data_IF_001883566416
#
_entry.id   IF_001883566416
#
_cell.length_a   1.000
_cell.length_b   1.000
_cell.length_c   1.000
_cell.angle_alpha   90.00
_cell.angle_beta   90.00
_cell.angle_gamma   90.00
#
_symmetry.space_group_name_H-M   'P 1'
#
loop_
_entity.id
_entity.type
_entity.pdbx_description
1 polymer ?
#
# COMPACT_ATOMS: atom_id res chain seq x y z
N UNK A 1 -28.68 20.62 -9.03
CA UNK A 1 -27.97 21.77 -9.01
C UNK A 1 -26.60 21.39 -9.66
N UNK A 2 -25.65 22.05 -10.61
CA UNK A 2 -24.49 21.67 -11.14
C UNK A 2 -23.60 21.88 -10.57
N UNK A 3 -22.56 20.30 -10.17
CA UNK A 3 -21.79 20.21 -9.26
C UNK A 3 -20.19 20.66 -9.70
N UNK A 4 -19.93 21.83 -9.56
CA UNK A 4 -18.87 22.79 -10.03
C UNK A 4 -17.64 22.71 -8.90
N UNK A 5 -17.68 21.52 -8.37
CA UNK A 5 -16.07 21.16 -7.92
C UNK A 5 -15.11 21.91 -8.52
N UNK A 6 -15.09 23.22 -8.36
CA UNK A 6 -13.63 23.71 -7.68
C UNK A 6 -13.34 23.57 -6.58
N UNK A 7 -12.13 22.83 -6.73
CA UNK A 7 -11.20 22.98 -5.47
C UNK A 7 -11.21 24.84 -4.73
N UNK A 8 -11.05 25.01 -4.03
CA UNK A 8 -10.85 26.59 -3.38
C UNK A 8 -9.21 26.73 -3.91
N UNK A 9 -9.44 27.84 -4.06
CA UNK A 9 -7.56 28.01 -4.44
C UNK A 9 -6.72 28.09 -3.31
N UNK A 10 -6.98 27.93 -1.81
CA UNK A 10 -5.96 27.55 -0.92
C UNK A 10 -5.92 26.09 -1.24
N UNK A 11 -6.96 24.81 -1.51
CA UNK A 11 -6.63 23.63 -1.71
C UNK A 11 -5.82 23.38 -2.83
N UNK A 12 -5.89 23.93 -3.80
CA UNK A 12 -5.07 24.05 -5.42
C UNK A 12 -3.86 24.26 -5.19
N UNK A 13 -3.00 25.24 -4.09
CA UNK A 13 -1.62 25.66 -3.53
C UNK A 13 -0.97 24.79 -2.65
N UNK A 14 -1.87 24.38 -2.44
CA UNK A 14 -1.58 23.08 -1.19
C UNK A 14 -1.25 21.73 -2.23
N UNK A 15 -2.14 21.50 -2.97
CA UNK A 15 -1.62 20.04 -3.72
C UNK A 15 -0.47 20.51 -4.61
N UNK A 16 -0.01 21.59 -5.14
CA UNK A 16 0.68 21.99 -5.94
C UNK A 16 1.94 22.13 -4.78
N UNK A 17 2.23 22.26 -3.62
CA UNK A 17 3.26 22.58 -2.78
C UNK A 17 3.74 21.44 -2.49
N UNK A 18 2.78 19.83 -2.65
CA UNK A 18 3.18 18.34 -2.21
C UNK A 18 4.54 17.86 -2.93
N UNK A 19 5.56 17.54 -2.46
CA UNK A 19 7.03 17.36 -2.93
C UNK A 19 6.63 15.72 -4.08
N UNK A 20 7.28 15.67 -5.54
CA UNK A 20 6.97 14.22 -6.13
C UNK A 20 7.36 13.30 -5.24
N UNK A 21 8.77 13.67 -4.50
CA UNK A 21 9.18 11.98 -3.61
C UNK A 21 8.30 11.85 -2.75
N UNK A 22 7.94 10.42 -1.71
CA UNK A 22 7.99 10.33 -0.76
C UNK A 22 8.91 10.69 0.34
N UNK A 23 8.83 11.68 1.66
CA UNK A 23 9.83 11.80 2.77
C UNK A 23 9.96 10.73 3.15
N UNK A 24 11.33 10.30 3.09
CA UNK A 24 11.62 9.06 4.24
C UNK A 24 11.42 9.03 5.85
N UNK A 25 11.34 9.70 6.43
CA UNK A 25 11.12 10.07 7.60
C UNK A 25 9.49 9.87 7.82
N UNK A 26 8.41 10.67 7.16
CA UNK A 26 7.22 10.15 7.16
C UNK A 26 6.70 8.23 6.51
N UNK A 27 7.29 8.08 5.33
CA UNK A 27 7.38 6.34 5.48
C UNK A 27 7.80 6.03 6.51
N UNK A 28 9.25 5.80 7.04
CA UNK A 28 9.41 5.19 8.26
C UNK A 28 8.56 5.03 9.38
N UNK A 29 8.16 6.48 9.84
CA UNK A 29 7.23 6.40 10.67
C UNK A 29 6.15 5.21 10.64
N UNK A 30 5.32 5.63 9.57
CA UNK A 30 4.20 5.01 8.94
C UNK A 30 4.17 3.35 8.95
N UNK A 31 5.77 2.51 8.61
CA UNK A 31 5.99 1.54 8.46
C UNK A 31 6.55 0.90 10.11
N UNK A 32 7.42 1.57 11.29
CA UNK A 32 7.28 1.27 12.33
C UNK A 32 6.18 1.56 12.97
N UNK A 33 5.07 2.02 12.92
CA UNK A 33 3.90 2.12 13.50
C UNK A 33 2.72 0.68 12.79
N UNK A 34 2.82 0.43 11.94
CA UNK A 34 2.69 -0.89 11.51
C UNK A 34 3.40 -1.82 12.08
N UNK A 35 4.55 -2.28 11.82
CA UNK A 35 4.77 -3.43 12.76
C UNK A 35 4.47 -3.52 14.19
N UNK A 36 4.59 -1.99 15.13
CA UNK A 36 3.94 -2.00 16.36
C UNK A 36 2.91 -2.62 17.01
N UNK A 37 1.79 -2.10 15.44
CA UNK A 37 0.78 -2.77 15.23
C UNK A 37 0.15 -3.42 14.99
N UNK A 38 1.36 -4.73 14.54
CA UNK A 38 1.00 -5.98 14.20
C UNK A 38 0.09 -5.64 12.73
N UNK A 39 0.64 -5.30 11.59
CA UNK A 39 -0.11 -5.02 10.49
C UNK A 39 0.48 -5.94 9.57
N UNK A 40 -0.55 -6.67 9.01
CA UNK A 40 -0.21 -7.72 8.17
C UNK A 40 0.39 -7.14 7.02
N UNK A 41 1.02 -7.86 5.98
CA UNK A 41 1.58 -7.19 4.78
C UNK A 41 0.52 -6.30 4.17
N UNK A 42 -0.93 -7.11 3.78
CA UNK A 42 -2.12 -6.42 3.36
C UNK A 42 -2.33 -4.72 3.51
N UNK A 43 -2.42 -4.99 5.25
CA UNK A 43 -2.88 -3.91 5.69
C UNK A 43 -1.75 -2.65 5.92
N UNK A 44 -0.31 -3.11 5.49
CA UNK A 44 0.63 -2.36 5.45
C UNK A 44 0.92 -1.78 3.93
N UNK A 45 0.50 -2.16 3.13
CA UNK A 45 0.10 -1.75 1.53
C UNK A 45 -1.43 -0.90 1.46
N UNK A 46 -1.86 -1.12 2.10
CA UNK A 46 -2.98 -0.34 2.13
C UNK A 46 -2.55 1.25 2.77
N UNK A 47 -2.37 0.72 3.53
CA UNK A 47 -1.60 2.08 4.18
C UNK A 47 -0.63 3.08 4.13
N UNK A 48 0.00 2.37 2.95
CA UNK A 48 1.08 3.48 1.85
C UNK A 48 0.15 3.59 0.74
N UNK A 49 -0.52 2.79 0.50
CA UNK A 49 -1.32 2.97 -1.00
C UNK A 49 -2.17 4.35 -0.48
N UNK A 50 -2.56 4.30 0.54
CA UNK A 50 -3.53 5.46 1.34
C UNK A 50 -2.01 6.69 1.03
N UNK A 51 -1.49 6.45 1.87
CA UNK A 51 -0.41 7.75 2.21
C UNK A 51 -0.17 8.23 0.66
N UNK A 52 0.13 7.32 -0.15
CA UNK A 52 0.88 7.74 -1.09
C UNK A 52 -0.38 8.60 -2.49
N UNK A 53 -1.50 7.96 -1.81
CA UNK A 53 -2.72 8.68 -2.80
C UNK A 53 -2.97 10.25 -2.14
N UNK A 54 -2.80 10.51 -0.97
CA UNK A 54 -3.42 11.46 -0.36
C UNK A 54 -2.18 12.44 -0.52
N UNK A 55 -1.07 11.96 -0.14
CA UNK A 55 0.14 13.23 0.17
C UNK A 55 1.70 12.93 -0.94
N UNK A 56 1.49 11.72 -1.46
CA UNK A 56 2.88 11.37 -1.92
C UNK A 56 3.77 10.73 -0.46
N UNK A 57 3.11 10.02 0.30
CA UNK A 57 3.72 10.17 1.70
C UNK A 57 4.37 11.61 1.98
N UNK A 58 4.03 12.57 2.34
CA UNK A 58 4.50 14.17 2.78
C UNK A 58 3.83 14.28 4.20
N UNK A 59 4.26 14.16 5.05
CA UNK A 59 2.57 15.25 5.91
C UNK A 59 2.94 16.83 5.68
N UNK A 60 2.28 17.56 5.37
CA UNK A 60 1.91 18.46 5.46
C UNK A 60 0.55 19.17 5.70
N UNK A 61 0.92 20.48 6.09
CA UNK A 61 -0.18 21.20 7.44
C UNK A 61 -1.55 21.82 7.03
N UNK A 62 -1.71 21.60 5.59
CA UNK A 62 -3.19 21.46 4.33
C UNK A 62 -3.41 20.66 3.93
N UNK A 63 -4.79 21.01 3.27
CA UNK A 63 -5.45 19.94 2.23
C UNK A 63 -6.91 20.68 2.05
N UNK A 64 -7.77 19.96 1.31
CA UNK A 64 -8.99 19.97 1.30
C UNK A 64 -9.67 20.12 2.30
N UNK A 65 -10.56 21.58 2.49
CA UNK A 65 -11.33 22.03 3.72
C UNK A 65 -10.17 22.24 4.96
N UNK A 66 -10.42 20.98 5.78
CA UNK A 66 -9.65 21.00 6.95
C UNK A 66 -8.86 19.98 7.13
N UNK A 67 -8.84 19.15 6.12
CA UNK A 67 -7.77 18.05 5.83
C UNK A 67 -5.84 18.23 6.05
N UNK A 68 -5.52 17.86 7.52
CA UNK A 68 -4.16 17.65 7.07
C UNK A 68 -3.21 15.94 7.75
N UNK A 69 -1.99 16.57 7.57
CA UNK A 69 -1.21 15.17 7.50
C UNK A 69 -0.93 14.34 6.43
N UNK A 70 -0.14 13.85 6.21
CA UNK A 70 0.08 12.48 5.47
C UNK A 70 -0.77 11.08 4.99
N UNK A 71 -2.04 11.31 5.54
CA UNK A 71 -3.25 10.60 5.29
C UNK A 71 -4.69 11.92 4.87
N UNK A 72 -4.24 13.08 4.69
CA UNK A 72 -5.12 13.97 4.93
C UNK A 72 -5.61 13.59 5.49
N UNK A 73 -6.21 13.41 7.58
CA UNK A 73 -7.27 13.09 7.92
C UNK A 73 -7.70 14.14 8.55
N UNK A 74 -9.15 14.41 8.41
CA UNK A 74 -9.73 15.60 9.39
C UNK A 74 -9.90 16.19 10.50
N UNK A 75 -10.00 16.53 11.57
CA UNK A 75 -10.37 17.15 12.78
C UNK A 75 -11.81 17.19 13.16
N UNK A 76 -12.35 18.13 11.97
CA UNK A 76 -13.98 18.13 11.75
C UNK A 76 -14.53 16.92 12.11
N UNK A 77 -14.35 15.37 11.55
CA UNK A 77 -14.03 14.38 11.12
C UNK A 77 -13.98 13.34 12.84
N UNK A 78 -13.14 13.96 13.72
CA UNK A 78 -12.91 13.32 14.55
C UNK A 78 -11.59 12.19 14.72
N UNK A 79 -11.03 12.59 13.51
CA UNK A 79 -9.58 11.83 13.26
C UNK A 79 -8.65 12.13 14.31
N UNK A 80 -8.65 13.36 15.08
CA UNK A 80 -7.55 13.91 15.93
C UNK A 80 -7.63 15.35 15.78
N UNK A 81 -6.98 16.20 17.02
CA UNK A 81 -6.86 17.44 16.46
C UNK A 81 -5.76 17.57 15.25
N UNK A 82 -5.56 18.70 14.71
CA UNK A 82 -4.21 19.26 14.15
C UNK A 82 -2.70 18.57 14.18
N UNK A 83 -2.51 19.32 15.69
CA UNK A 83 -1.63 18.66 16.17
C UNK A 83 -1.26 17.40 15.89
N UNK A 84 -2.54 16.55 16.98
CA UNK A 84 -2.45 15.00 16.58
C UNK A 84 -2.29 14.08 15.12
N UNK A 85 -2.84 14.78 14.08
CA UNK A 85 -2.84 14.00 13.08
C UNK A 85 -1.53 14.70 12.22
N UNK A 86 -0.76 15.60 12.74
CA UNK A 86 0.51 16.24 11.85
C UNK A 86 1.67 15.65 13.03
N UNK A 87 1.24 14.52 13.99
CA UNK A 87 2.42 13.72 13.98
C UNK A 87 2.09 12.09 13.80
N UNK A 88 2.72 11.67 12.79
CA UNK A 88 2.78 10.68 11.22
C UNK A 88 2.73 9.26 12.10
N UNK A 89 2.89 8.96 13.14
CA UNK A 89 3.15 7.78 13.93
C UNK A 89 1.57 7.95 14.51
N UNK A 90 0.81 8.96 15.02
CA UNK A 90 -0.35 9.31 15.38
C UNK A 90 -1.52 8.60 14.22
N UNK A 91 -1.18 9.68 12.94
CA UNK A 91 -2.28 9.69 12.25
C UNK A 91 -2.50 8.35 11.39
N UNK A 92 -1.02 7.68 11.13
CA UNK A 92 -0.97 5.73 10.41
C UNK A 92 -1.52 4.99 12.03
N UNK A 93 -1.21 5.09 13.13
CA UNK A 93 -1.97 4.96 14.45
C UNK A 93 -3.25 4.82 14.23
N UNK A 94 -4.43 5.63 13.97
CA UNK A 94 -5.41 6.16 13.52
C UNK A 94 -6.30 5.54 12.23
N UNK A 95 -5.45 5.73 11.22
CA UNK A 95 -5.77 4.66 10.21
C UNK A 95 -5.62 2.80 10.40
N UNK A 96 -4.65 2.75 10.86
CA UNK A 96 -4.29 0.83 11.44
C UNK A 96 -5.28 0.47 11.64
N UNK A 97 -5.96 1.20 12.81
CA UNK A 97 -7.34 1.09 14.22
C UNK A 97 -8.27 0.71 13.74
N UNK A 98 -8.78 1.08 12.54
CA UNK A 98 -9.53 0.86 11.47
C UNK A 98 -9.50 -0.28 10.65
N UNK A 99 -8.06 -0.15 9.87
CA UNK A 99 -7.95 -1.23 8.84
C UNK A 99 -7.30 -2.68 9.23
N UNK A 100 -7.01 -2.64 10.61
CA UNK A 100 -6.17 -4.08 10.72
C UNK A 100 -7.73 -5.21 10.90
N UNK A 101 -8.88 -4.44 11.98
CA UNK A 101 -10.01 -5.03 12.01
C UNK A 101 -10.83 -5.26 10.86
N UNK A 102 -10.88 -4.06 9.77
CA UNK A 102 -11.37 -4.19 8.34
C UNK A 102 -10.47 -5.60 7.73
N UNK A 103 -9.82 -6.07 7.81
CA UNK A 103 -9.05 -6.90 7.24
C UNK A 103 -9.46 -8.44 7.88
N UNK A 104 -9.46 -8.48 9.32
CA UNK A 104 -9.41 -9.48 9.78
C UNK A 104 -10.93 -9.84 9.44
N UNK A 105 -12.02 -8.89 9.64
CA UNK A 105 -13.38 -9.62 9.29
C UNK A 105 -13.92 -9.87 7.79
N UNK A 106 -12.43 -9.42 6.80
CA UNK A 106 -13.35 -9.43 5.01
C UNK A 106 -12.43 -10.32 4.69
N UNK A 107 -12.23 -11.76 4.81
CA UNK A 107 -11.56 -13.09 3.74
C UNK A 107 -11.80 -12.26 2.56
N UNK A 108 -10.34 -12.48 1.76
CA UNK A 108 -9.68 -11.93 0.52
C UNK A 108 -9.88 -10.84 0.25
N UNK A 109 -10.42 -9.56 1.26
CA UNK A 109 -10.05 -7.98 1.02
C UNK A 109 -8.63 -6.81 0.15
N UNK A 110 -9.03 -6.81 -0.56
CA UNK A 110 -7.58 -6.16 -1.35
C UNK A 110 -6.94 -4.60 -0.35
N UNK A 111 -5.72 -4.60 -0.72
CA UNK A 111 -5.17 -3.72 -0.44
C UNK A 111 -6.16 -2.26 -0.32
N UNK A 112 -6.56 -1.57 -1.66
CA UNK A 112 -7.52 -0.61 -2.24
C UNK A 112 -8.72 -0.92 -1.50
N UNK A 113 -9.17 -2.00 -0.97
CA UNK A 113 -10.58 -2.04 -0.59
C UNK A 113 -10.39 -2.07 1.20
N UNK A 114 -9.59 -1.55 1.51
CA UNK A 114 -9.23 -1.50 2.95
C UNK A 114 -9.06 0.24 3.07
N UNK A 115 -7.93 0.45 1.93
CA UNK A 115 -7.78 2.04 1.92
C UNK A 115 -8.88 2.92 1.84
N UNK A 116 -10.29 2.29 0.87
CA UNK A 116 -11.20 2.62 0.47
C UNK A 116 -12.57 2.83 1.50
N UNK A 117 -12.66 1.47 2.22
CA UNK A 117 -12.89 1.10 3.96
C UNK A 117 -12.72 2.15 4.65
N UNK A 118 -11.62 2.52 4.72
CA UNK A 118 -11.04 3.13 5.97
C UNK A 118 -10.99 4.88 5.29
N UNK A 119 -10.87 4.95 4.34
CA UNK A 119 -11.05 6.75 3.89
C UNK A 119 -12.70 7.20 3.25
N UNK A 120 -13.46 6.61 3.79
CA UNK A 120 -15.14 6.35 3.15
C UNK A 120 -15.18 7.16 1.72
N UNK A 121 -13.54 7.23 1.12
CA UNK A 121 -13.81 7.91 -0.42
C UNK A 121 -14.28 7.36 -1.39
N UNK A 122 -14.92 8.05 -1.97
CA UNK A 122 -16.00 7.53 -3.14
C UNK A 122 -15.61 6.78 -4.33
N UNK A 123 -16.11 5.27 -4.35
CA UNK A 123 -15.46 4.19 -5.10
C UNK A 123 -15.31 4.23 -6.74
N UNK A 124 -14.22 3.63 -6.44
CA UNK A 124 -12.79 3.83 -7.61
C UNK A 124 -11.61 3.20 -7.28
N UNK A 125 -11.27 2.40 -8.15
CA UNK A 125 -9.43 1.76 -8.02
C UNK A 125 -8.29 2.98 -7.78
N UNK A 126 -9.13 4.00 -7.03
CA UNK A 126 -7.78 5.00 -7.12
C UNK A 126 -6.51 4.76 -5.80
N UNK A 127 -6.45 3.50 -4.93
CA UNK A 127 -5.36 3.34 -4.55
C UNK A 127 -4.93 1.90 -5.01
N UNK A 128 -5.29 1.12 -5.87
CA UNK A 128 -4.50 0.04 -6.46
C UNK A 128 -3.81 0.53 -7.49
N UNK A 129 -3.67 1.89 -8.47
CA UNK A 129 -2.69 2.21 -8.88
C UNK A 129 -1.23 2.56 -7.98
N UNK A 130 -0.97 2.69 -7.13
CA UNK A 130 -0.20 2.79 -5.80
C UNK A 130 0.63 1.51 -5.49
N UNK A 131 -0.12 0.07 -5.60
CA UNK A 131 0.20 -0.74 -5.38
C UNK A 131 2.42 -0.90 -5.25
N UNK A 132 2.62 -0.73 -6.89
CA UNK A 132 4.05 -1.12 -6.75
C UNK A 132 4.57 -0.36 -5.90
N UNK A 133 4.30 1.57 -6.22
CA UNK A 133 5.04 2.54 -5.26
C UNK A 133 5.44 1.76 -3.29
N UNK A 134 3.72 1.30 -3.08
CA UNK A 134 3.10 0.96 -1.40
C UNK A 134 4.22 -0.41 -1.10
N UNK A 135 4.65 -1.45 -2.23
CA UNK A 135 5.20 -2.41 -2.27
C UNK A 135 7.12 -1.72 -1.84
N UNK A 136 7.32 -0.70 -2.89
CA UNK A 136 8.90 -0.07 -2.89
C UNK A 136 8.65 0.61 -1.55
N UNK A 137 8.07 1.30 -1.47
CA UNK A 137 8.36 2.15 0.26
C UNK A 137 8.11 0.76 1.20
N UNK A 138 7.50 -0.11 1.57
CA UNK A 138 7.84 -1.20 2.93
C UNK A 138 8.64 -1.37 2.86
N UNK A 139 9.76 -2.03 1.60
CA UNK A 139 11.07 -2.45 1.01
C UNK A 139 12.07 -1.08 1.63
N UNK A 140 11.60 -0.24 1.03
CA UNK A 140 12.86 1.30 1.58
C UNK A 140 12.75 1.50 2.90
N UNK A 141 11.86 1.34 4.08
CA UNK A 141 11.53 1.69 5.22
C UNK A 141 12.07 0.24 6.02
N UNK A 142 11.86 -0.94 5.67
CA UNK A 142 12.30 -2.04 6.25
C UNK A 142 14.15 -1.84 5.90
N UNK A 143 14.83 -1.52 4.70
CA UNK A 143 15.93 -1.23 4.71
C UNK A 143 16.24 -0.17 5.67
N UNK A 144 15.89 1.19 5.60
CA UNK A 144 16.72 1.99 6.27
C UNK A 144 16.56 2.00 7.75
N UNK A 145 15.24 1.22 8.30
CA UNK A 145 14.73 0.96 9.70
C UNK A 145 15.56 -0.08 10.18
N UNK A 146 16.64 -1.08 9.46
CA UNK A 146 17.16 -2.14 9.90
C UNK A 146 16.24 -2.85 10.52
N UNK A 147 14.80 -2.80 10.70
CA UNK A 147 13.74 -3.43 10.99
C UNK A 147 12.98 -4.51 9.76
N UNK A 148 12.86 -5.88 9.84
CA UNK A 148 12.64 -6.54 8.80
C UNK A 148 10.90 -6.67 9.21
N UNK A 149 10.98 -6.45 7.75
CA UNK A 149 9.03 -7.07 7.83
C UNK A 149 8.76 -8.40 8.09
N UNK A 150 8.68 -9.00 9.27
CA UNK A 150 8.31 -10.21 9.19
C UNK A 150 6.74 -10.58 9.32
N UNK A 151 5.84 -9.47 8.42
CA UNK A 151 4.38 -10.13 8.69
C UNK A 151 3.92 -10.42 9.57
N UNK A 152 3.51 -9.73 10.17
CA UNK A 152 2.46 -10.51 11.19
C UNK A 152 1.16 -11.54 10.96
N UNK A 153 0.85 -12.65 11.67
CA UNK A 153 0.10 -13.60 10.63
C UNK A 153 -1.78 -12.93 10.52
N UNK A 154 -1.96 -13.53 9.65
CA UNK A 154 -3.41 -13.74 9.22
C UNK A 154 -3.51 -13.23 7.96
N UNK A 155 -4.43 -13.95 6.75
CA UNK A 155 -4.69 -15.42 7.16
C UNK A 155 -5.99 -15.71 6.01
N UNK A 156 -4.98 -16.04 4.78
CA UNK A 156 -5.98 -16.32 3.75
C UNK A 156 -4.96 -17.43 3.37
N UNK A 157 -5.85 -18.79 3.54
CA UNK A 157 -5.40 -20.36 2.81
C UNK A 157 -4.84 -20.31 1.53
N UNK A 158 -3.82 -20.48 0.66
CA UNK A 158 -3.03 -19.98 -0.41
C UNK A 158 -4.17 -20.96 -1.14
N UNK A 159 -4.87 -20.62 -1.82
CA UNK A 159 -5.37 -21.39 -3.19
C UNK A 159 -4.47 -22.48 -3.65
N UNK A 160 -4.61 -24.21 -3.66
CA UNK A 160 -3.79 -24.95 -3.83
C UNK A 160 -3.01 -24.25 -5.27
N UNK A 161 -1.83 -24.76 -5.01
CA UNK A 161 -0.54 -24.32 -6.45
C UNK A 161 -1.40 -23.82 -7.57
N UNK A 162 -1.32 -23.19 -8.66
CA UNK A 162 -2.01 -23.36 -9.83
C UNK A 162 -0.70 -24.47 -10.45
N UNK A 163 -1.18 -24.86 -11.73
CA UNK A 163 -0.46 -26.35 -12.28
C UNK A 163 0.43 -25.75 -12.86
N UNK A 164 1.82 -26.30 -12.61
CA UNK A 164 2.77 -25.75 -13.43
C UNK A 164 2.54 -25.35 -14.89
N UNK A 165 3.43 -24.41 -15.51
CA UNK A 165 3.08 -24.04 -16.96
C UNK A 165 3.03 -24.64 -17.97
N UNK A 166 2.47 -25.04 -18.43
CA UNK A 166 1.98 -26.19 -19.77
C UNK A 166 2.92 -25.75 -20.84
N UNK A 167 3.97 -25.88 -20.81
CA UNK A 167 5.39 -25.61 -21.68
C UNK A 167 6.80 -24.77 -21.60
N UNK A 168 7.68 -25.52 -21.39
CA UNK A 168 9.04 -25.39 -21.53
C UNK A 168 9.30 -24.25 -20.63
N UNK A 169 8.99 -23.97 -19.10
CA UNK A 169 9.44 -23.73 -18.34
C UNK A 169 11.24 -24.08 -17.92
N UNK A 170 12.34 -22.84 -18.61
CA UNK A 170 13.55 -23.18 -18.35
C UNK A 170 14.55 -23.26 -17.09
N UNK A 171 14.19 -22.04 -16.81
CA UNK A 171 14.31 -22.08 -14.57
C UNK A 171 13.09 -21.63 -14.30
N UNK A 172 13.30 -21.43 -12.89
CA UNK A 172 12.45 -21.44 -11.70
C UNK A 172 12.69 -20.54 -10.54
N UNK A 173 12.27 -19.71 -10.53
CA UNK A 173 11.97 -18.76 -9.00
C UNK A 173 11.48 -19.28 -8.27
N UNK A 174 11.36 -19.55 -6.76
CA UNK A 174 10.74 -19.54 -5.40
C UNK A 174 10.84 -18.34 -5.07
N UNK A 175 9.50 -17.58 -4.77
CA UNK A 175 9.02 -16.65 -3.99
C UNK A 175 9.53 -16.83 -2.88
N UNK A 176 10.00 -16.03 -1.91
CA UNK A 176 9.84 -15.67 -0.60
C UNK A 176 9.33 -14.56 0.06
N UNK A 177 9.29 -14.37 1.11
CA UNK A 177 8.52 -13.25 2.08
C UNK A 177 9.08 -11.69 1.37
N UNK A 178 8.20 -11.34 0.99
CA UNK A 178 9.06 -9.43 0.30
C UNK A 178 9.04 -10.03 -1.11
N UNK A 179 9.15 -10.63 -1.83
CA UNK A 179 8.98 -10.95 -3.42
C UNK A 179 7.57 -10.23 -3.74
N UNK A 180 8.05 -9.89 -5.26
CA UNK A 180 6.95 -8.87 -6.23
C UNK A 180 7.46 -9.93 -7.59
N UNK A 181 6.31 -9.92 -8.36
CA UNK A 181 6.73 -10.19 -9.74
C UNK A 181 8.07 -9.10 -10.14
N UNK A 182 7.92 -8.08 -10.11
CA UNK A 182 8.71 -6.95 -10.56
C UNK A 182 10.14 -7.36 -9.99
N UNK A 183 10.58 -7.65 -8.91
CA UNK A 183 11.52 -8.17 -7.69
C UNK A 183 12.08 -9.38 -8.44
N UNK A 184 11.04 -10.79 -8.70
CA UNK A 184 11.59 -11.30 -9.30
C UNK A 184 11.81 -11.60 -10.30
N UNK A 185 11.33 -10.40 -11.86
CA UNK A 185 11.20 -10.23 -13.29
C UNK A 185 12.82 -10.01 -13.31
N UNK A 186 12.85 -8.37 -12.15
CA UNK A 186 14.38 -7.85 -12.16
C UNK A 186 15.50 -8.35 -11.99
N UNK A 187 15.25 -9.43 -10.84
CA UNK A 187 16.44 -10.12 -10.55
C UNK A 187 16.90 -11.16 -11.59
N UNK A 188 16.17 -11.62 -12.15
CA UNK A 188 16.11 -12.63 -13.02
C UNK A 188 16.62 -12.40 -14.38
N UNK A 189 16.53 -11.06 -14.82
CA UNK A 189 16.38 -10.80 -16.27
C UNK A 189 15.54 -10.51 -17.06
N UNK A 190 14.34 -10.72 -16.29
CA UNK A 190 13.12 -10.66 -17.50
C UNK A 190 12.36 -9.45 -17.33
N UNK A 191 11.50 -8.73 -18.14
CA UNK A 191 10.51 -7.94 -17.88
C UNK A 191 9.28 -8.94 -17.30
N UNK A 192 8.68 -7.94 -16.77
CA UNK A 192 7.30 -8.62 -15.44
C UNK A 192 6.39 -8.62 -17.17
N UNK A 193 5.92 -8.40 -17.48
CA UNK A 193 4.75 -8.70 -18.41
C UNK A 193 5.67 -10.86 -19.42
N UNK A 194 6.90 -10.27 -19.40
CA UNK A 194 7.16 -12.13 -19.56
C UNK A 194 7.06 -12.98 -18.52
N UNK A 195 7.77 -12.31 -17.45
CA UNK A 195 7.37 -13.26 -16.13
C UNK A 195 5.73 -14.12 -15.71
N UNK A 196 4.85 -12.45 -16.31
CA UNK A 196 3.33 -12.89 -16.52
C UNK A 196 3.09 -13.55 -17.56
N UNK A 197 3.54 -13.69 -18.89
CA UNK A 197 3.45 -13.88 -20.21
C UNK A 197 3.72 -15.91 -19.64
N UNK A 198 5.00 -15.99 -18.79
CA UNK A 198 5.89 -17.03 -18.62
C UNK A 198 4.66 -18.13 -17.80
N UNK A 199 3.96 -17.54 -16.71
CA UNK A 199 3.32 -17.50 -15.75
C UNK A 199 1.48 -17.11 -15.88
N UNK A 200 0.52 -17.47 -16.42
CA UNK A 200 -0.12 -17.13 -16.91
C UNK A 200 -1.62 -17.06 -16.02
N UNK A 201 -1.04 -18.37 -14.46
CA UNK A 201 -1.92 -17.94 -13.68
C UNK A 201 -1.70 -16.81 -12.97
N UNK A 202 -0.44 -16.03 -12.64
CA UNK A 202 -0.61 -14.62 -12.60
C UNK A 202 -1.34 -13.75 -12.79
N UNK A 203 -2.15 -12.90 -11.95
CA UNK A 203 -2.91 -11.82 -12.29
C UNK A 203 -1.82 -11.14 -12.19
N UNK A 204 -2.36 -9.57 -13.52
CA UNK A 204 -1.50 -8.82 -13.79
C UNK A 204 -1.07 -7.59 -12.43
N UNK A 205 -1.90 -7.71 -11.18
CA UNK A 205 -1.74 -7.35 -10.36
C UNK A 205 -0.29 -7.93 -9.85
N UNK A 206 -0.17 -9.29 -10.10
CA UNK A 206 0.57 -9.86 -9.22
C UNK A 206 0.27 -10.22 -7.74
N UNK A 207 -0.97 -9.74 -7.46
CA UNK A 207 -2.04 -9.69 -6.14
C UNK A 207 -1.80 -11.45 -6.14
N UNK A 208 -1.65 -12.51 -6.88
CA UNK A 208 -1.70 -14.05 -6.22
C UNK A 208 -0.48 -14.65 -6.12
N UNK A 209 0.44 -13.87 -6.17
CA UNK A 209 2.04 -14.52 -5.97
C UNK A 209 1.40 -15.43 -4.84
N UNK A 210 2.40 -16.45 -4.84
CA UNK A 210 2.42 -17.29 -3.30
C UNK A 210 3.68 -17.94 -3.53
N UNK A 211 4.38 -17.04 -1.88
CA UNK A 211 5.56 -17.54 -1.52
C UNK A 211 5.37 -18.94 -1.48
N UNK A 212 6.72 -19.89 -1.75
CA UNK A 212 6.94 -20.90 -1.88
C UNK A 212 6.43 -21.64 -2.84
N UNK A 213 5.91 -20.77 -4.21
CA UNK A 213 5.71 -21.90 -5.22
C UNK A 213 6.53 -21.47 -6.22
N UNK A 214 6.80 -22.40 -7.03
CA UNK A 214 7.89 -22.21 -7.95
C UNK A 214 7.01 -21.71 -9.26
N UNK A 215 7.33 -20.90 -9.77
CA UNK A 215 7.37 -19.56 -11.07
C UNK A 215 7.99 -20.12 -11.60
N UNK A 216 7.97 -19.80 -13.57
CA UNK A 216 8.75 -19.76 -14.84
C UNK A 216 9.40 -18.39 -14.42
N UNK A 217 10.50 -18.44 -14.84
CA UNK A 217 11.74 -16.98 -15.02
C UNK A 217 12.23 -17.34 -16.34
#
# INVERSE_FOLDING_TARGET
MPTNSTKRQDDQACIDSIPPNPDPDTVNKIYLKGIDMGASLIVMQATFETCMQETRCNNIPCGDQDSVGAFQQRPSQNWGSVDQIMDVSYSAGKFLEQAIPLAASSPGITADGIAQGVQHAEAGNLYAKHFDEANALIQQAAASTGVPFTGAGGGGAAAPPPPPPSGGCSNTYTPVPGDSCWAIANNNGISVDQFLANNPSIDAGCSNLQVGVAYCI
#
